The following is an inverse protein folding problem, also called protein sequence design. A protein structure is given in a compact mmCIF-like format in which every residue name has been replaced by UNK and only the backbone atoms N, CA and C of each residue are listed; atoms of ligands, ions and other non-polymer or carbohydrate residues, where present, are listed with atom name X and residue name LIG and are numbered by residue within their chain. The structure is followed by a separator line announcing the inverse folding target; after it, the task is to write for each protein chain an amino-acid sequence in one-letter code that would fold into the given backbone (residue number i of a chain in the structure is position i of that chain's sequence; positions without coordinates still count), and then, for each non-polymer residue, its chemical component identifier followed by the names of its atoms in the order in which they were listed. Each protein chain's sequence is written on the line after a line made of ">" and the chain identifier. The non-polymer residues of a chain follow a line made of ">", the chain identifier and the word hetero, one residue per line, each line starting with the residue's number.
data_IF_204712810419
#
_entry.id   IF_204712810419
#
_cell.length_a   1.000
_cell.length_b   1.000
_cell.length_c   1.000
_cell.angle_alpha   90.00
_cell.angle_beta   90.00
_cell.angle_gamma   90.00
#
_symmetry.space_group_name_H-M   'P 1'
#
loop_
_entity.id
_entity.type
_entity.pdbx_description
1 polymer ?
#
# COMPACT_ATOMS: atom_id res chain seq x y z
N UNK A 1 9.98 31.56 3.27
CA UNK A 1 10.05 30.61 2.48
C UNK A 1 11.19 30.03 2.47
N UNK A 2 11.78 29.51 3.80
CA UNK A 2 13.12 28.30 4.16
C UNK A 2 13.19 27.23 3.07
N UNK A 3 13.91 27.09 2.03
CA UNK A 3 14.16 25.76 1.30
C UNK A 3 14.89 25.07 2.29
N UNK A 4 14.20 24.20 2.40
CA UNK A 4 14.87 23.35 3.19
C UNK A 4 16.22 22.48 2.87
N UNK A 5 17.41 21.99 3.36
CA UNK A 5 18.72 21.83 3.10
C UNK A 5 18.27 20.80 1.84
N UNK A 6 18.78 20.80 0.87
CA UNK A 6 18.99 19.25 0.46
C UNK A 6 19.95 18.32 0.68
N UNK A 7 18.92 17.10 0.67
CA UNK A 7 19.74 15.76 1.31
C UNK A 7 21.58 15.29 1.11
N UNK A 8 21.55 14.95 2.16
CA UNK A 8 23.44 14.39 2.12
C UNK A 8 23.33 13.25 1.06
N UNK A 9 24.36 12.84 0.40
CA UNK A 9 24.54 11.54 -0.25
C UNK A 9 23.77 10.60 0.60
N UNK A 10 24.21 10.03 1.85
CA UNK A 10 23.50 8.65 3.07
C UNK A 10 22.45 9.19 3.10
N UNK A 11 21.35 10.57 3.21
CA UNK A 11 20.47 10.55 3.24
C UNK A 11 19.50 10.31 1.70
N UNK A 12 20.17 10.34 1.06
CA UNK A 12 19.49 10.30 -0.85
C UNK A 12 19.62 8.64 -0.71
N UNK A 13 20.57 8.33 -0.39
CA UNK A 13 21.51 6.80 -0.45
C UNK A 13 19.88 5.64 0.30
N UNK A 14 19.97 5.82 1.81
CA UNK A 14 18.86 5.54 2.38
C UNK A 14 17.38 5.74 2.29
N UNK A 15 17.44 7.44 1.43
CA UNK A 15 15.98 6.76 0.61
C UNK A 15 15.86 6.37 -0.21
N UNK A 16 17.16 6.05 -1.12
CA UNK A 16 16.90 4.85 -2.18
C UNK A 16 16.40 3.83 -1.43
N UNK A 17 17.34 3.13 -0.17
CA UNK A 17 16.55 1.74 0.09
C UNK A 17 15.55 1.88 0.93
N UNK A 18 14.65 2.90 1.12
CA UNK A 18 13.07 2.78 1.56
C UNK A 18 12.49 2.22 -0.05
N UNK A 19 11.74 1.60 0.46
CA UNK A 19 10.71 1.44 -1.10
C UNK A 19 9.70 2.34 -1.08
N UNK A 20 10.09 3.33 -1.77
CA UNK A 20 9.15 4.10 -1.84
C UNK A 20 7.66 3.86 -2.11
N UNK A 21 6.32 4.68 -1.00
CA UNK A 21 5.07 4.70 -1.20
C UNK A 21 4.58 4.69 -2.24
N UNK A 22 5.12 5.30 -3.22
CA UNK A 22 4.56 5.62 -4.44
C UNK A 22 4.71 4.70 -5.73
N UNK A 23 5.62 3.93 -5.18
CA UNK A 23 5.93 2.94 -6.15
C UNK A 23 5.14 1.77 -6.40
N UNK A 24 5.44 1.03 -4.90
CA UNK A 24 4.05 0.39 -3.99
C UNK A 24 2.74 0.62 -4.68
N UNK A 25 2.06 1.68 -4.12
CA UNK A 25 0.98 2.24 -4.50
C UNK A 25 0.58 2.49 -6.44
N UNK A 26 1.37 2.38 -7.36
CA UNK A 26 1.05 2.38 -8.58
C UNK A 26 1.24 0.58 -8.97
N UNK A 27 2.38 -0.13 -8.36
CA UNK A 27 2.03 -1.60 -8.57
C UNK A 27 0.54 -2.46 -8.27
N UNK A 28 0.41 -2.37 -7.05
CA UNK A 28 -0.72 -2.30 -6.44
C UNK A 28 -2.28 -1.50 -8.01
N UNK A 29 -1.98 -0.43 -7.90
CA UNK A 29 -2.97 -0.05 -9.17
C UNK A 29 -2.81 -1.17 -10.04
N UNK A 30 -1.31 -1.37 -10.82
CA UNK A 30 -1.62 -1.63 -11.77
C UNK A 30 -2.08 -3.66 -11.61
N UNK A 31 -1.53 -4.22 -10.92
CA UNK A 31 -2.64 -5.46 -10.46
C UNK A 31 -3.52 -5.36 -10.35
N UNK A 32 -4.64 -4.43 -9.66
CA UNK A 32 -6.03 -4.30 -9.37
C UNK A 32 -6.67 -4.33 -10.86
N UNK A 33 -6.03 -2.86 -11.70
CA UNK A 33 -6.39 -3.04 -13.10
C UNK A 33 -6.29 -4.64 -13.90
N UNK A 34 -5.28 -5.03 -13.58
CA UNK A 34 -4.89 -6.93 -14.31
C UNK A 34 -5.96 -7.43 -13.87
N UNK A 35 -6.63 -7.73 -12.42
CA UNK A 35 -7.61 -8.55 -11.88
C UNK A 35 -8.82 -7.71 -12.60
N UNK A 36 -8.66 -6.95 -13.03
CA UNK A 36 -10.28 -6.36 -13.73
C UNK A 36 -10.95 -5.45 -13.39
N UNK A 37 -10.40 -4.41 -11.78
CA UNK A 37 -11.16 -3.07 -10.88
C UNK A 37 -10.83 -1.94 -11.73
N UNK A 38 -11.37 -1.27 -11.64
CA UNK A 38 -11.44 0.25 -12.26
C UNK A 38 -11.12 1.11 -10.85
N UNK A 39 -10.22 1.78 -10.74
CA UNK A 39 -9.28 3.06 -9.67
C UNK A 39 -10.76 3.84 -10.03
N UNK A 40 -11.02 4.54 -8.96
CA UNK A 40 -12.04 5.47 -8.87
C UNK A 40 -11.18 6.64 -7.91
N UNK A 41 -11.51 7.67 -8.44
CA UNK A 41 -11.66 8.75 -7.02
C UNK A 41 -12.42 8.57 -6.32
N UNK A 42 -12.08 9.12 -4.72
CA UNK A 42 -12.91 9.53 -3.68
C UNK A 42 -14.60 10.30 -4.07
N UNK A 43 -14.37 10.92 -4.95
CA UNK A 43 -15.92 11.69 -5.12
C UNK A 43 -16.48 11.03 -6.20
N UNK A 44 -15.88 9.81 -6.63
CA UNK A 44 -16.84 9.05 -7.26
C UNK A 44 -17.26 7.63 -6.24
N UNK A 45 -16.74 7.78 -5.48
CA UNK A 45 -17.17 6.54 -4.86
C UNK A 45 -18.47 6.81 -3.73
N UNK A 46 -19.26 5.75 -3.30
CA UNK A 46 -20.74 5.70 -2.06
C UNK A 46 -20.08 6.65 -1.10
N UNK A 47 -21.44 6.85 -0.57
CA UNK A 47 -20.99 7.63 0.60
C UNK A 47 -20.63 6.98 1.66
N UNK A 48 -21.32 5.45 1.88
CA UNK A 48 -20.39 4.90 3.11
C UNK A 48 -18.90 4.16 2.90
N UNK A 49 -17.90 4.38 1.30
CA UNK A 49 -16.96 4.43 1.15
C UNK A 49 -16.13 5.90 2.01
N UNK A 50 -17.14 6.82 1.22
CA UNK A 50 -16.39 8.35 1.74
C UNK A 50 -16.44 8.42 3.29
N UNK A 51 -17.49 7.85 4.22
CA UNK A 51 -17.46 7.98 5.05
C UNK A 51 -16.16 6.90 6.25
N UNK A 52 -15.45 6.06 5.45
CA UNK A 52 -14.87 5.08 6.23
C UNK A 52 -13.48 5.59 6.25
N UNK A 53 -12.95 6.36 5.57
CA UNK A 53 -11.64 7.14 5.81
C UNK A 53 -11.29 7.65 4.45
N UNK A 54 -9.71 7.75 4.13
CA UNK A 54 -9.02 8.25 3.33
C UNK A 54 -8.14 7.14 2.84
N UNK A 55 -8.10 6.21 2.34
CA UNK A 55 -7.44 4.95 1.36
C UNK A 55 -6.61 5.48 0.67
N UNK A 56 -5.32 5.08 0.53
CA UNK A 56 -4.20 5.29 -0.57
C UNK A 56 -5.09 5.17 -2.35
N UNK A 57 -5.53 3.98 -2.23
CA UNK A 57 -6.60 3.88 -3.78
C UNK A 57 -7.89 3.45 -3.80
N UNK A 58 -8.94 3.57 -4.13
CA UNK A 58 -10.32 3.21 -4.22
C UNK A 58 -10.20 2.34 -5.42
N UNK A 59 -10.95 1.14 -5.63
CA UNK A 59 -10.97 0.38 -6.58
C UNK A 59 -12.09 -0.61 -7.06
N UNK A 60 -12.69 -0.71 -8.09
CA UNK A 60 -14.22 -1.12 -7.89
C UNK A 60 -14.59 -1.89 -9.25
N UNK A 61 -15.19 -3.24 -8.76
CA UNK A 61 -15.35 -4.69 -9.86
C UNK A 61 -16.70 -4.82 -9.69
N UNK A 62 -17.96 -4.80 -10.44
CA UNK A 62 -18.92 -5.93 -10.38
C UNK A 62 -20.06 -5.12 -9.01
N UNK A 63 -19.67 -3.65 -8.61
CA UNK A 63 -20.13 -3.19 -7.38
C UNK A 63 -19.34 -3.29 -5.92
N UNK A 64 -18.65 -4.45 -5.99
CA UNK A 64 -17.63 -4.85 -5.42
C UNK A 64 -16.07 -3.84 -5.29
N UNK A 65 -16.09 -3.27 -3.95
CA UNK A 65 -15.01 -2.43 -3.44
C UNK A 65 -13.95 -3.08 -2.89
N UNK A 66 -12.84 -2.86 -3.47
CA UNK A 66 -11.54 -2.89 -2.64
C UNK A 66 -11.22 -1.38 -2.34
N UNK A 67 -10.49 -1.13 -0.84
CA UNK A 67 -9.69 -0.13 -0.39
C UNK A 67 -8.42 -0.35 0.47
N UNK A 68 -7.54 0.01 -0.02
CA UNK A 68 -6.20 -0.55 -0.56
C UNK A 68 -5.48 1.00 0.37
N UNK A 69 -4.63 0.33 1.47
CA UNK A 69 -3.54 1.36 2.22
C UNK A 69 -2.54 0.52 1.87
N UNK A 70 -1.76 1.67 1.58
CA UNK A 70 -0.07 0.88 0.95
C UNK A 70 0.61 1.45 2.38
N UNK A 71 1.27 0.35 2.72
CA UNK A 71 2.26 0.41 4.34
C UNK A 71 3.87 0.32 3.95
N UNK A 72 4.69 0.62 3.35
CA UNK A 72 5.87 0.44 3.42
C UNK A 72 6.31 0.41 4.97
N UNK A 73 7.19 -0.52 5.27
CA UNK A 73 7.73 -0.76 6.62
C UNK A 73 9.16 -1.91 6.31
N UNK A 74 10.23 -1.62 6.46
CA UNK A 74 11.26 -1.48 6.71
C UNK A 74 11.19 -2.99 7.88
N UNK A 75 10.68 -2.36 8.97
CA UNK A 75 11.07 -3.47 9.91
C UNK A 75 9.95 -4.98 9.63
N UNK A 76 8.82 -4.89 8.56
CA UNK A 76 8.09 -6.23 8.17
C UNK A 76 8.85 -6.49 6.87
N UNK A 77 9.69 -6.13 6.47
CA UNK A 77 10.79 -6.26 5.38
C UNK A 77 12.11 -7.08 6.04
N UNK A 78 13.00 -6.82 7.32
CA UNK A 78 13.58 -7.14 7.61
C UNK A 78 12.76 -8.99 8.48
N UNK A 79 11.66 -8.94 8.93
CA UNK A 79 11.65 -9.64 9.62
C UNK A 79 10.70 -10.81 8.53
N UNK A 80 10.49 -10.74 7.60
CA UNK A 80 9.99 -11.77 6.10
C UNK A 80 11.35 -11.92 5.66
N UNK A 81 12.82 -11.59 5.88
CA UNK A 81 14.20 -12.19 5.50
C UNK A 81 14.57 -13.27 6.14
N UNK A 82 13.76 -12.95 7.74
CA UNK A 82 14.41 -14.15 8.53
C UNK A 82 13.35 -15.76 8.60
N UNK A 83 14.09 -16.61 8.97
CA UNK A 83 13.69 -18.30 8.71
C UNK A 83 12.51 -17.98 9.84
N UNK A 84 11.18 -17.34 10.34
CA UNK A 84 10.60 -17.16 11.65
C UNK A 84 9.09 -16.58 10.71
N UNK A 85 7.97 -17.35 11.68
CA UNK A 85 6.89 -16.88 11.45
C UNK A 85 6.17 -15.74 11.20
N UNK A 86 6.35 -14.31 10.52
CA UNK A 86 5.70 -13.57 10.65
C UNK A 86 4.30 -13.24 11.20
N UNK A 87 3.91 -12.64 12.29
CA UNK A 87 1.99 -12.19 12.48
C UNK A 87 2.05 -10.61 12.65
N UNK A 88 1.42 -10.37 11.62
CA UNK A 88 0.86 -8.83 11.82
C UNK A 88 -0.46 -8.96 13.08
N UNK A 89 0.09 -8.29 13.83
CA UNK A 89 -1.47 -7.51 14.57
C UNK A 89 -2.10 -6.33 14.24
N UNK A 90 -3.24 -6.08 14.49
CA UNK A 90 -4.11 -4.76 13.83
C UNK A 90 -5.26 -4.64 14.20
N UNK A 91 -6.12 -3.79 14.25
CA UNK A 91 -7.49 -3.37 14.94
C UNK A 91 -8.40 -3.74 14.09
N UNK A 92 -8.34 -5.10 13.17
CA UNK A 92 -9.49 -5.12 12.51
C UNK A 92 -10.36 -6.72 13.34
N UNK A 93 -11.47 -6.50 13.16
CA UNK A 93 -12.15 -7.64 13.93
C UNK A 93 -11.84 -9.12 13.68
N UNK A 94 -11.84 -9.47 12.33
CA UNK A 94 -11.37 -10.60 11.48
C UNK A 94 -9.95 -10.60 10.67
N UNK A 95 -8.75 -11.13 10.70
CA UNK A 95 -8.19 -11.59 9.81
C UNK A 95 -8.38 -11.76 8.55
N UNK A 96 -9.11 -12.43 8.32
CA UNK A 96 -10.34 -12.96 6.85
C UNK A 96 -10.19 -11.46 6.34
N UNK A 97 -10.51 -10.71 6.79
CA UNK A 97 -11.51 -9.34 5.95
C UNK A 97 -10.12 -8.53 5.64
N UNK A 98 -9.02 -9.32 5.86
CA UNK A 98 -7.45 -8.57 5.36
C UNK A 98 -7.04 -9.61 4.27
N UNK A 99 -6.76 -8.67 3.33
CA UNK A 99 -5.38 -9.31 2.38
C UNK A 99 -4.30 -8.80 2.46
N UNK A 100 -3.69 -9.26 2.23
CA UNK A 100 -1.79 -8.74 1.75
C UNK A 100 -0.86 -9.16 1.19
N UNK A 101 -0.42 -7.81 0.70
CA UNK A 101 0.38 -8.11 -0.92
C UNK A 101 1.79 -7.47 -0.69
N UNK A 102 2.11 -8.67 -0.58
CA UNK A 102 3.89 -8.45 -0.49
C UNK A 102 4.80 -8.17 -1.87
N UNK A 103 6.08 -8.82 -2.10
CA UNK A 103 6.63 -8.04 -3.30
C UNK A 103 6.16 -8.84 -4.27
N UNK A 104 6.21 -9.86 -3.92
CA UNK A 104 5.87 -11.34 -5.10
C UNK A 104 4.30 -11.13 -5.35
N UNK A 105 3.50 -10.98 -4.78
CA UNK A 105 1.69 -10.50 -5.06
C UNK A 105 1.93 -9.35 -5.96
N UNK A 106 2.55 -8.27 -5.49
CA UNK A 106 2.89 -7.19 -6.58
C UNK A 106 3.74 -7.11 -8.07
N UNK A 107 4.10 -8.44 -7.98
CA UNK A 107 5.25 -8.92 -9.32
C UNK A 107 6.80 -7.92 -9.37
N UNK A 108 7.18 -7.47 -8.45
CA UNK A 108 8.43 -6.94 -8.18
C UNK A 108 9.74 -7.84 -7.66
N UNK A 109 9.28 -9.18 -7.46
CA UNK A 109 10.04 -9.72 -7.22
C UNK A 109 9.63 -11.46 -7.06
#
# INVERSE_FOLDING_TARGET
>A
MRYGKLPDVKEAFEACRAMPHGFLKEKAEIKLKGMGYKIIDRDHAPDWIKKAGNPDIIAVKNGEYALVEVKPSDQLKQYSMVKAKLVLVTDVEEGSAIEVWGLKELGVV
#
